data_IF_019430241543
#
_entry.id   IF_019430241543
#
_cell.length_a   1.000
_cell.length_b   1.000
_cell.length_c   1.000
_cell.angle_alpha   90.00
_cell.angle_beta   90.00
_cell.angle_gamma   90.00
#
_symmetry.space_group_name_H-M   'P 1'
#
loop_
_entity.id
_entity.type
_entity.pdbx_description
1 polymer ?
#
# COMPACT_ATOMS: atom_id res chain seq x y z
N UNK A 1 -18.58 -10.05 29.15
CA UNK A 1 -18.07 -9.52 27.61
C UNK A 1 -17.71 -10.82 26.91
N UNK A 2 -17.86 -10.80 25.64
CA UNK A 2 -17.65 -11.87 24.93
C UNK A 2 -16.20 -12.21 24.27
N UNK A 3 -15.69 -13.13 24.80
CA UNK A 3 -14.34 -13.34 24.35
C UNK A 3 -13.93 -13.54 22.91
N UNK A 4 -14.75 -13.62 22.00
CA UNK A 4 -15.10 -13.87 20.35
C UNK A 4 -14.77 -12.19 20.11
N UNK A 5 -14.93 -11.15 20.62
CA UNK A 5 -15.19 -9.63 20.29
C UNK A 5 -13.58 -9.04 20.15
N UNK A 6 -13.30 -9.09 21.56
CA UNK A 6 -11.95 -9.21 21.46
C UNK A 6 -10.99 -9.58 20.42
N UNK A 7 -10.95 -10.66 20.38
CA UNK A 7 -10.20 -11.61 19.40
C UNK A 7 -10.12 -11.41 17.89
N UNK A 8 -11.74 -10.24 17.44
CA UNK A 8 -12.07 -9.92 16.26
C UNK A 8 -11.58 -8.45 15.99
N UNK A 9 -11.58 -7.56 17.76
CA UNK A 9 -10.99 -6.01 17.10
C UNK A 9 -9.40 -6.52 16.83
N UNK A 10 -8.94 -7.52 17.78
CA UNK A 10 -7.35 -7.34 17.93
C UNK A 10 -6.96 -7.58 16.64
N UNK A 11 -7.68 -8.88 16.08
CA UNK A 11 -7.20 -9.17 14.56
C UNK A 11 -7.34 -7.92 14.02
N UNK A 12 -8.60 -6.95 13.77
CA UNK A 12 -8.83 -6.01 13.01
C UNK A 12 -7.30 -4.84 13.50
N UNK A 13 -7.12 -4.82 14.65
CA UNK A 13 -5.76 -3.60 14.74
C UNK A 13 -4.43 -4.60 14.36
N UNK A 14 -4.43 -5.74 14.37
CA UNK A 14 -2.87 -6.41 13.88
C UNK A 14 -2.94 -6.60 12.74
N UNK A 15 -3.81 -6.26 11.69
CA UNK A 15 -4.04 -6.29 10.09
C UNK A 15 -3.69 -4.96 9.70
N UNK A 16 -4.31 -3.83 10.11
CA UNK A 16 -4.24 -2.25 10.26
C UNK A 16 -2.55 -2.00 10.57
N UNK A 17 -1.97 -2.45 11.82
CA UNK A 17 -0.72 -1.92 11.15
C UNK A 17 0.16 -2.99 10.59
N UNK A 18 -0.27 -3.79 9.98
CA UNK A 18 0.95 -4.94 9.27
C UNK A 18 0.63 -3.90 7.54
N UNK A 19 -0.58 -3.44 7.38
CA UNK A 19 -0.66 -3.31 6.06
C UNK A 19 -0.06 -1.46 6.26
N UNK A 20 0.19 -0.87 7.33
CA UNK A 20 0.32 0.70 7.55
C UNK A 20 1.83 0.05 7.70
N UNK A 21 2.83 -0.56 8.01
CA UNK A 21 3.69 -1.38 7.67
C UNK A 21 4.23 -1.51 6.27
N UNK A 22 3.70 -2.29 5.62
CA UNK A 22 4.06 -2.23 4.20
C UNK A 22 3.73 -1.48 3.37
N UNK A 23 2.81 -0.33 3.66
CA UNK A 23 2.76 1.07 3.41
C UNK A 23 3.77 1.62 2.98
N UNK A 24 4.31 1.76 4.11
CA UNK A 24 5.54 2.32 4.77
C UNK A 24 7.01 2.56 3.58
N UNK A 25 7.09 0.24 3.78
CA UNK A 25 7.96 0.07 3.18
C UNK A 25 8.22 0.39 1.29
N UNK A 26 6.86 -0.13 0.87
CA UNK A 26 6.61 0.41 -0.64
C UNK A 26 6.67 1.41 -1.21
N UNK A 27 6.20 2.40 -0.28
CA UNK A 27 6.49 3.94 -0.97
C UNK A 27 7.77 4.04 -1.30
N UNK A 28 8.56 3.84 0.46
CA UNK A 28 9.81 4.42 0.46
C UNK A 28 10.96 3.68 -0.89
N UNK A 29 10.32 2.56 -0.97
CA UNK A 29 10.80 1.45 -2.33
C UNK A 29 10.55 2.49 -3.64
N UNK A 30 9.32 2.89 -3.68
CA UNK A 30 9.12 3.50 -5.28
C UNK A 30 9.98 4.96 -4.77
N UNK A 31 9.90 5.53 -3.85
CA UNK A 31 10.80 6.97 -4.17
C UNK A 31 12.65 6.57 -4.37
N UNK A 32 12.85 5.49 -3.55
CA UNK A 32 13.93 5.30 -4.05
C UNK A 32 14.49 4.93 -5.56
N UNK A 33 13.38 3.98 -5.73
CA UNK A 33 13.74 3.54 -7.23
C UNK A 33 13.47 4.82 -8.50
N UNK A 34 12.32 5.75 -7.95
CA UNK A 34 12.20 6.60 -8.72
C UNK A 34 13.00 7.58 -9.16
N UNK A 35 14.06 7.60 -7.56
CA UNK A 35 15.43 8.25 -7.48
C UNK A 35 16.46 8.01 -8.47
N UNK A 36 16.86 6.74 -8.60
CA UNK A 36 17.52 6.01 -9.06
C UNK A 36 17.52 5.77 -10.64
N UNK A 37 16.06 6.06 -11.05
CA UNK A 37 15.82 5.88 -12.86
C UNK A 37 16.42 7.45 -12.97
N UNK A 38 15.72 8.63 -12.12
CA UNK A 38 16.14 9.63 -12.73
C UNK A 38 17.84 10.07 -12.39
N UNK A 39 18.65 9.47 -12.13
CA UNK A 39 20.15 9.55 -11.98
C UNK A 39 20.42 8.69 -13.37
N UNK A 40 20.13 7.82 -13.40
CA UNK A 40 20.20 6.84 -14.74
C UNK A 40 20.25 7.47 -15.93
N UNK A 41 18.89 8.18 -15.85
CA UNK A 41 18.29 8.91 -17.31
C UNK A 41 19.65 10.32 -16.98
N UNK A 42 19.85 10.67 -15.67
CA UNK A 42 20.90 11.92 -16.91
C UNK A 42 22.24 11.98 -16.64
N UNK A 43 22.77 10.68 -16.59
CA UNK A 43 23.62 9.80 -17.03
C UNK A 43 23.87 8.84 -18.17
N UNK A 44 23.15 8.54 -18.79
CA UNK A 44 23.22 7.88 -20.21
C UNK A 44 23.01 8.92 -21.10
N UNK A 45 23.83 10.12 -21.53
CA UNK A 45 24.08 10.57 -22.56
C UNK A 45 25.63 9.87 -22.91
N UNK A 46 25.01 9.01 -23.89
CA UNK A 46 25.89 8.29 -24.57
C UNK A 46 26.13 8.35 -25.75
N UNK A 47 26.93 9.89 -26.25
CA UNK A 47 27.36 10.06 -27.20
C UNK A 47 28.63 10.72 -28.12
N UNK A 48 29.03 9.94 -29.41
CA UNK A 48 30.35 9.81 -29.89
C UNK A 48 30.80 8.81 -30.66
N UNK A 49 30.39 7.74 -30.98
CA UNK A 49 31.29 6.31 -31.57
C UNK A 49 31.06 6.34 -33.29
N UNK A 50 32.25 5.75 -33.92
CA UNK A 50 31.89 5.95 -35.00
C UNK A 50 32.39 4.53 -35.28
N UNK A 51 31.98 3.98 -36.24
CA UNK A 51 32.25 1.96 -36.71
C UNK A 51 31.41 1.63 -36.06
N UNK A 52 32.08 0.23 -35.28
CA UNK A 52 31.81 -0.77 -34.83
C UNK A 52 31.72 -0.64 -33.31
N UNK A 53 32.57 0.08 -32.73
CA UNK A 53 31.96 1.25 -31.53
C UNK A 53 30.51 2.16 -31.58
N UNK A 54 30.26 2.68 -32.65
CA UNK A 54 28.83 3.46 -32.77
C UNK A 54 28.07 2.61 -32.88
N UNK A 55 27.82 1.61 -33.38
CA UNK A 55 27.01 0.54 -33.06
C UNK A 55 26.53 -0.03 -31.91
N UNK A 56 27.71 -0.14 -31.41
CA UNK A 56 27.46 -0.94 -29.71
C UNK A 56 26.90 0.15 -29.20
N UNK A 57 27.15 1.07 -28.79
CA UNK A 57 26.89 2.53 -28.53
C UNK A 57 25.13 2.68 -28.71
N UNK A 58 24.91 2.71 -30.06
CA UNK A 58 23.25 2.62 -30.18
C UNK A 58 22.78 2.07 -29.73
N UNK A 59 22.98 0.73 -30.00
CA UNK A 59 22.56 -0.65 -29.03
C UNK A 59 22.14 -0.23 -27.73
N UNK A 60 23.04 0.59 -26.90
CA UNK A 60 23.37 0.63 -25.67
C UNK A 60 22.30 1.58 -25.30
N UNK A 61 22.28 2.60 -26.12
CA UNK A 61 21.11 3.71 -26.12
C UNK A 61 19.45 3.25 -25.95
N UNK A 62 19.67 2.56 -27.13
CA UNK A 62 18.39 1.66 -27.10
C UNK A 62 17.59 0.89 -26.24
N UNK A 63 18.90 -0.09 -25.63
CA UNK A 63 18.68 -0.67 -24.56
C UNK A 63 18.50 0.07 -23.25
N UNK A 64 19.09 1.21 -22.66
CA UNK A 64 18.62 2.02 -21.58
C UNK A 64 17.53 3.04 -22.02
N UNK A 65 17.02 3.09 -23.20
CA UNK A 65 15.72 3.56 -23.59
C UNK A 65 14.79 2.95 -22.71
N UNK A 66 14.36 1.53 -23.53
CA UNK A 66 13.17 0.31 -23.30
C UNK A 66 13.52 0.03 -21.72
N UNK A 67 14.81 -0.25 -20.86
CA UNK A 67 15.11 -0.41 -19.55
C UNK A 67 14.43 0.76 -18.85
N UNK A 68 14.68 1.73 -19.25
CA UNK A 68 14.58 3.32 -18.56
C UNK A 68 12.53 3.42 -18.68
N UNK A 69 11.98 3.39 -20.01
CA UNK A 69 10.57 3.11 -20.00
C UNK A 69 9.97 1.97 -19.45
N UNK A 70 10.65 0.49 -19.19
CA UNK A 70 10.16 -0.61 -18.76
C UNK A 70 10.01 -0.19 -16.88
N UNK A 71 10.92 0.37 -16.47
CA UNK A 71 11.41 0.90 -14.85
C UNK A 71 10.29 1.96 -14.58
N UNK A 72 10.30 2.65 -15.24
CA UNK A 72 9.01 3.62 -14.84
C UNK A 72 7.66 3.12 -15.03
N UNK A 73 7.40 2.85 -15.65
CA UNK A 73 6.54 1.49 -16.04
C UNK A 73 6.13 0.47 -14.22
N UNK A 74 6.82 0.04 -13.80
CA UNK A 74 6.88 -0.45 -13.03
C UNK A 74 6.77 0.43 -11.32
N UNK A 75 7.67 1.61 -11.75
CA UNK A 75 7.50 2.10 -10.60
C UNK A 75 5.83 2.87 -10.61
N UNK A 76 5.23 3.17 -11.64
CA UNK A 76 3.98 3.62 -11.43
C UNK A 76 3.08 2.09 -10.94
N UNK A 77 3.17 0.95 -11.02
CA UNK A 77 2.63 -0.02 -10.91
C UNK A 77 3.00 -0.16 -9.28
N UNK A 78 3.98 0.12 -9.01
CA UNK A 78 4.08 0.31 -7.04
C UNK A 78 3.43 1.11 -6.98
N UNK A 79 3.67 2.85 -7.26
CA UNK A 79 2.74 3.65 -6.76
C UNK A 79 1.49 3.12 -6.33
N UNK A 80 0.57 2.42 -7.42
CA UNK A 80 -0.79 1.71 -7.93
C UNK A 80 -1.12 0.88 -6.49
N UNK A 81 -0.27 -0.06 -6.58
CA UNK A 81 0.25 -0.86 -5.30
C UNK A 81 0.01 -0.10 -3.96
N UNK A 82 0.72 0.60 -3.42
CA UNK A 82 0.51 1.56 -2.37
C UNK A 82 -0.57 2.52 -1.94
N UNK A 83 -0.81 3.11 -3.88
CA UNK A 83 -2.73 3.23 -3.55
C UNK A 83 -3.71 2.69 -2.90
N UNK A 84 -3.71 1.66 -3.15
CA UNK A 84 -4.30 -0.29 -2.68
C UNK A 84 -4.31 -0.54 -1.08
N UNK A 85 -2.75 -0.16 -1.06
CA UNK A 85 -2.78 -0.70 0.18
C UNK A 85 -3.33 0.44 1.34
N UNK A 86 -3.33 1.61 1.08
CA UNK A 86 -3.71 2.93 2.05
C UNK A 86 -5.59 2.79 1.91
N UNK A 87 -6.22 2.15 0.85
CA UNK A 87 -7.68 2.30 0.29
C UNK A 87 -8.50 0.76 1.33
N UNK A 88 -6.94 -0.39 1.30
CA UNK A 88 -7.44 -0.90 2.25
C UNK A 88 -7.29 -0.96 3.81
N UNK A 89 -6.20 -0.33 4.50
CA UNK A 89 -5.99 0.07 5.57
C UNK A 89 -7.56 1.12 5.99
N UNK A 90 -7.96 1.61 5.26
CA UNK A 90 -8.87 2.66 5.41
C UNK A 90 -9.66 2.01 5.81
N UNK A 91 -10.57 1.00 4.52
CA UNK A 91 -11.52 -0.05 4.94
C UNK A 91 -11.19 -0.90 6.01
N UNK A 92 -10.07 -1.09 6.60
CA UNK A 92 -9.97 -2.06 7.59
C UNK A 92 -10.54 -1.51 9.07
N UNK A 93 -9.81 -0.13 9.32
CA UNK A 93 -10.09 1.04 10.37
C UNK A 93 -12.26 1.19 9.85
N UNK A 94 -12.59 1.69 8.93
CA UNK A 94 -13.89 1.82 9.21
C UNK A 94 -14.60 0.44 9.27
N UNK A 95 -14.56 -0.63 8.90
CA UNK A 95 -15.04 -2.06 9.60
C UNK A 95 -15.10 -2.06 10.82
N UNK A 96 -13.69 -1.96 11.60
CA UNK A 96 -13.75 -2.13 12.82
C UNK A 96 -14.32 -1.03 13.37
N UNK A 97 -14.68 0.53 13.22
CA UNK A 97 -15.66 1.33 13.74
C UNK A 97 -16.97 0.78 13.62
N UNK A 98 -17.51 0.59 12.38
CA UNK A 98 -18.70 -0.34 12.22
C UNK A 98 -18.92 -1.36 13.43
N UNK A 99 -18.26 -2.52 13.54
CA UNK A 99 -18.38 -3.11 14.22
C UNK A 99 -18.44 -2.83 16.01
N UNK A 100 -17.57 -2.18 16.68
CA UNK A 100 -17.67 -0.84 17.65
C UNK A 100 -19.10 -0.49 18.17
N UNK A 101 -19.80 0.42 17.01
CA UNK A 101 -21.02 0.90 16.80
C UNK A 101 -21.91 0.09 16.65
N UNK A 102 -22.09 -0.99 16.16
CA UNK A 102 -23.04 -2.25 16.28
C UNK A 102 -22.77 -3.03 17.45
N UNK A 103 -22.02 -2.76 18.15
CA UNK A 103 -21.99 -3.54 19.48
C UNK A 103 -22.01 -2.80 20.51
N UNK A 104 -22.09 -1.47 20.64
CA UNK A 104 -22.48 -0.48 21.59
C UNK A 104 -23.71 -0.31 21.67
N UNK A 105 -24.65 -0.74 20.55
CA UNK A 105 -26.24 -0.46 20.05
C UNK A 105 -26.63 -1.90 20.75
N UNK A 106 -25.81 -2.90 20.54
CA UNK A 106 -26.35 -4.13 21.08
C UNK A 106 -26.16 -4.32 22.34
N UNK A 107 -25.52 -3.85 23.33
CA UNK A 107 -25.36 -3.84 24.52
C UNK A 107 -25.79 -2.84 25.23
N UNK A 108 -26.41 -1.55 24.70
CA UNK A 108 -27.84 -0.90 25.12
C UNK A 108 -29.00 -1.72 25.00
N UNK A 109 -29.31 -2.07 23.94
CA UNK A 109 -30.50 -2.69 23.44
C UNK A 109 -30.53 -4.44 24.81
N UNK A 110 -30.06 -4.99 25.17
CA UNK A 110 -29.62 -5.64 25.85
C UNK A 110 -29.96 -5.05 27.15
N UNK A 111 -29.64 -3.56 27.41
CA UNK A 111 -29.55 -3.08 29.41
C UNK A 111 -30.83 -2.82 29.07
N UNK A 112 -31.22 -2.35 27.99
CA UNK A 112 -32.77 -1.82 28.06
C UNK A 112 -34.31 -2.90 27.60
N UNK A 113 -33.82 -4.39 27.46
CA UNK A 113 -33.97 -5.52 27.64
C UNK A 113 -34.53 -5.94 28.86
N UNK A 114 -33.05 -5.55 29.43
CA UNK A 114 -33.09 -6.77 31.13
C UNK A 114 -33.92 -5.59 32.13
N UNK A 115 -33.91 -4.14 31.69
CA UNK A 115 -34.39 -3.14 32.50
C UNK A 115 -35.65 -3.47 32.77
N UNK A 116 -36.60 -3.64 31.38
CA UNK A 116 -37.72 -3.74 30.96
C UNK A 116 -38.84 -4.97 31.74
N UNK A 117 -37.63 -6.21 31.71
CA UNK A 117 -37.94 -7.58 32.04
C UNK A 117 -38.04 -7.08 33.66
N UNK A 118 -37.05 -6.47 34.24
CA UNK A 118 -36.86 -6.38 35.69
C UNK A 118 -37.95 -5.73 36.69
N UNK A 119 -37.89 -4.53 35.58
CA UNK A 119 -39.63 -3.71 35.92
C UNK A 119 -40.45 -4.93 36.15
N UNK A 120 -40.75 -6.12 35.78
CA UNK A 120 -42.00 -6.44 35.77
C UNK A 120 -42.00 -7.66 36.78
#
# INVERSE_FOLDING_TARGET
>A
MAEGFTVGLTAFSGATAAVEQAVGHYRSLADALEGDLTSVRDTTSLTGGFGATGHFQGLLAEFSHEWLATMAEFVKEERAFVTFLEGFAKRLEQTRGEYQSTEARHAEVFENISRSIGER
#
